data_IF_081923392072
#
_entry.id   IF_081923392072
#
_cell.length_a   1.000
_cell.length_b   1.000
_cell.length_c   1.000
_cell.angle_alpha   90.00
_cell.angle_beta   90.00
_cell.angle_gamma   90.00
#
_symmetry.space_group_name_H-M   'P 1'
#
loop_
_entity.id
_entity.type
_entity.pdbx_description
1 polymer ?
#
# COMPACT_ATOMS: atom_id res chain seq x y z
N UNK A 1 23.98 10.83 10.17
CA UNK A 1 22.08 10.71 10.80
C UNK A 1 21.25 10.67 8.70
N UNK A 2 22.01 9.86 8.36
CA UNK A 2 20.73 9.65 7.34
C UNK A 2 19.60 9.05 7.44
N UNK A 3 18.61 9.72 8.06
CA UNK A 3 17.24 8.67 8.74
C UNK A 3 16.45 8.48 7.07
N UNK A 4 16.25 7.44 7.43
CA UNK A 4 15.13 7.29 6.32
C UNK A 4 13.40 7.35 6.45
N UNK A 5 13.28 8.49 6.02
CA UNK A 5 12.27 8.69 5.78
C UNK A 5 11.08 8.68 6.34
N UNK A 6 9.89 9.06 7.60
CA UNK A 6 8.71 8.01 7.99
C UNK A 6 7.95 7.34 7.11
N UNK A 7 8.82 7.30 5.64
CA UNK A 7 7.28 6.13 5.19
C UNK A 7 7.28 5.15 5.79
N UNK A 8 8.14 4.42 6.40
CA UNK A 8 7.74 3.01 7.44
C UNK A 8 6.61 3.16 8.41
N UNK A 9 6.55 4.04 9.01
CA UNK A 9 6.30 4.06 10.47
C UNK A 9 4.48 3.77 10.40
N UNK A 10 4.20 3.37 9.31
CA UNK A 10 2.74 3.05 9.19
C UNK A 10 2.75 1.42 9.34
N UNK A 11 3.84 0.76 8.99
CA UNK A 11 3.98 -0.50 9.20
C UNK A 11 4.01 -0.93 10.50
N UNK A 12 4.63 -0.67 11.25
CA UNK A 12 5.25 -1.15 12.81
C UNK A 12 4.02 -1.48 13.57
N UNK A 13 3.10 -0.44 13.48
CA UNK A 13 1.94 -0.96 14.24
C UNK A 13 0.72 -1.58 14.02
N UNK A 14 1.13 -2.31 12.89
CA UNK A 14 0.42 -3.38 12.10
C UNK A 14 0.83 -4.87 12.05
N UNK A 15 1.56 -5.30 13.20
CA UNK A 15 2.23 -6.30 13.19
C UNK A 15 1.94 -7.69 13.63
N UNK A 16 0.37 -7.90 13.69
CA UNK A 16 -0.11 -9.08 13.75
C UNK A 16 -1.62 -9.46 12.98
N UNK A 17 -2.00 -8.68 11.90
CA UNK A 17 -3.82 -9.18 11.32
C UNK A 17 -3.10 -8.78 9.99
N UNK A 18 -2.39 -8.29 8.92
CA UNK A 18 -2.50 -7.84 7.77
C UNK A 18 -1.24 -7.86 6.70
N UNK A 19 -1.70 -7.99 5.74
CA UNK A 19 -1.26 -8.69 4.63
C UNK A 19 -0.13 -7.67 3.83
N UNK A 20 0.71 -7.14 3.79
CA UNK A 20 1.29 -6.14 3.51
C UNK A 20 1.89 -6.67 2.05
N UNK A 21 1.61 -5.85 0.53
CA UNK A 21 2.33 -5.85 -0.70
C UNK A 21 3.08 -4.85 -1.03
N UNK A 22 3.71 -4.77 -1.30
CA UNK A 22 5.05 -3.89 -1.94
C UNK A 22 4.64 -4.32 -3.00
N UNK A 23 4.08 -2.96 -4.04
CA UNK A 23 3.52 -2.66 -5.36
C UNK A 23 5.00 -2.02 -5.58
N UNK A 24 5.93 -3.02 -5.90
CA UNK A 24 7.01 -2.72 -6.73
C UNK A 24 6.86 -1.67 -8.13
N UNK A 25 7.23 -0.41 -8.24
CA UNK A 25 7.25 0.39 -9.02
C UNK A 25 7.69 0.05 -10.47
N UNK A 26 6.39 -0.88 -10.80
CA UNK A 26 6.85 -1.62 -12.21
C UNK A 26 5.66 -1.04 -12.91
N UNK A 27 6.03 -0.89 -13.96
CA UNK A 27 4.87 -0.73 -15.40
C UNK A 27 4.05 -2.06 -15.57
N UNK A 28 3.82 -2.96 -15.26
CA UNK A 28 3.34 -4.44 -15.15
C UNK A 28 1.79 -4.35 -13.99
N UNK A 29 1.57 -3.02 -13.70
CA UNK A 29 -0.16 -3.19 -13.20
C UNK A 29 -1.03 -2.79 -14.55
N UNK A 30 -0.69 -2.42 -15.62
CA UNK A 30 -1.05 -2.43 -16.94
C UNK A 30 -1.06 -3.94 -17.62
N UNK A 31 -0.55 -5.11 -16.84
CA UNK A 31 -0.93 -6.16 -17.69
C UNK A 31 -2.08 -6.80 -16.75
N UNK A 32 -3.24 -7.22 -17.34
CA UNK A 32 -4.01 -7.83 -17.26
C UNK A 32 -4.29 -9.24 -16.48
N UNK A 33 -2.95 -9.93 -16.14
CA UNK A 33 -2.48 -11.31 -15.36
C UNK A 33 -2.04 -10.46 -13.55
N UNK A 34 -1.33 -9.50 -14.30
CA UNK A 34 -0.93 -9.26 -12.66
C UNK A 34 -2.24 -8.52 -11.61
N UNK A 35 -3.20 -7.94 -12.45
CA UNK A 35 -4.47 -7.13 -11.88
C UNK A 35 -5.82 -8.87 -11.13
N UNK A 36 -5.64 -9.74 -11.77
CA UNK A 36 -5.73 -10.88 -11.77
C UNK A 36 -5.60 -11.20 -10.29
N UNK A 37 -3.91 -11.35 -10.27
CA UNK A 37 -3.26 -12.11 -9.07
C UNK A 37 -3.33 -11.32 -7.53
N UNK A 38 -3.36 -9.63 -8.10
CA UNK A 38 -3.72 -8.75 -7.08
C UNK A 38 -5.14 -9.17 -6.66
N UNK A 39 -6.16 -8.89 -7.33
CA UNK A 39 -7.76 -9.36 -6.73
C UNK A 39 -7.80 -10.51 -6.13
N UNK A 40 -7.33 -11.84 -6.28
CA UNK A 40 -7.14 -12.86 -5.81
C UNK A 40 -6.62 -13.22 -4.42
N UNK A 41 -5.07 -12.46 -4.30
CA UNK A 41 -4.71 -12.24 -3.09
C UNK A 41 -5.69 -11.47 -2.10
N UNK A 42 -6.03 -10.04 -2.49
CA UNK A 42 -6.92 -9.09 -1.83
C UNK A 42 -7.92 -10.89 -1.08
N UNK A 43 -8.91 -11.28 -2.21
CA UNK A 43 -9.82 -11.88 -1.67
C UNK A 43 -9.65 -12.93 -0.73
N UNK A 44 -8.39 -13.62 -1.06
CA UNK A 44 -8.01 -14.23 -0.21
C UNK A 44 -7.84 -14.20 1.26
N UNK A 45 -7.43 -12.53 1.21
CA UNK A 45 -6.67 -12.35 2.67
C UNK A 45 -8.14 -11.79 3.41
N UNK A 46 -8.80 -11.44 2.63
CA UNK A 46 -10.23 -11.29 3.43
C UNK A 46 -11.14 -12.38 3.99
N UNK A 47 -10.88 -13.73 2.94
CA UNK A 47 -11.43 -14.59 3.50
C UNK A 47 -10.74 -15.48 4.52
N UNK A 48 -9.52 -14.67 5.01
CA UNK A 48 -9.14 -15.06 5.99
C UNK A 48 -9.08 -14.43 7.05
N UNK A 49 -9.81 -13.43 7.09
CA UNK A 49 -10.12 -12.20 7.69
C UNK A 49 -8.85 -10.89 8.17
N UNK A 50 -8.15 -11.39 6.82
CA UNK A 50 -7.16 -10.60 6.98
C UNK A 50 -7.12 -9.44 6.51
N UNK A 51 -6.58 -7.71 6.66
CA UNK A 51 -6.60 -6.37 5.96
C UNK A 51 -5.85 -6.27 5.10
N UNK A 52 -5.63 -5.72 3.53
CA UNK A 52 -4.43 -5.53 2.75
C UNK A 52 -3.97 -3.91 2.80
N UNK A 53 -2.60 -4.45 2.90
CA UNK A 53 -2.19 -2.87 2.57
C UNK A 53 -1.16 -3.04 1.46
N UNK A 54 -1.48 -2.18 0.61
CA UNK A 54 -1.01 -1.36 -0.70
C UNK A 54 0.04 -0.91 -0.57
N UNK A 55 1.00 -0.94 -0.45
CA UNK A 55 2.23 0.28 -0.91
C UNK A 55 3.13 0.07 -1.90
N UNK A 56 3.30 1.50 -1.66
CA UNK A 56 4.25 2.36 -3.66
C UNK A 56 3.45 2.57 -4.62
N UNK A 57 2.01 3.37 -4.11
CA UNK A 57 1.38 3.65 -4.78
C UNK A 57 1.88 5.41 -5.74
N UNK A 58 2.12 5.58 -7.13
CA UNK A 58 2.44 6.73 -7.66
C UNK A 58 1.64 7.50 -8.36
N UNK A 59 1.28 6.21 -8.89
CA UNK A 59 -0.33 6.90 -10.17
C UNK A 59 -1.37 6.76 -9.61
N UNK A 60 -2.43 7.56 -10.18
CA UNK A 60 -3.89 7.86 -9.89
C UNK A 60 -4.81 6.36 -10.29
N UNK A 61 -4.02 5.50 -11.72
CA UNK A 61 -4.42 4.97 -12.36
C UNK A 61 -4.32 3.29 -11.56
N UNK A 62 -3.08 3.13 -10.36
CA UNK A 62 -3.00 2.04 -9.49
C UNK A 62 -4.14 2.58 -8.35
N UNK A 63 -4.16 3.90 -7.81
CA UNK A 63 -4.99 3.88 -7.08
C UNK A 63 -6.69 3.45 -6.96
N UNK A 64 -6.89 3.92 -8.46
CA UNK A 64 -8.29 3.68 -9.18
C UNK A 64 -8.51 2.13 -8.99
N UNK A 65 -7.63 1.16 -9.35
CA UNK A 65 -7.45 -0.03 -9.05
C UNK A 65 -7.41 -0.71 -8.56
N UNK A 66 -6.91 -0.53 -7.27
CA UNK A 66 -6.81 -0.90 -5.78
C UNK A 66 -7.95 -0.81 -5.14
N UNK A 67 -8.41 0.70 -5.54
CA UNK A 67 -9.66 0.69 -4.74
C UNK A 67 -10.84 -0.48 -5.37
N UNK A 68 -10.73 -0.53 -6.92
CA UNK A 68 -11.68 -1.26 -7.28
C UNK A 68 -11.91 -2.88 -6.86
N UNK A 69 -10.81 -3.20 -6.47
CA UNK A 69 -10.56 -4.75 -6.23
C UNK A 69 -10.96 -4.22 -4.20
N UNK A 70 -10.92 -3.42 -3.63
CA UNK A 70 -11.57 -3.39 -2.24
C UNK A 70 -10.22 -3.34 -1.40
N UNK A 71 -9.05 -2.62 -2.00
CA UNK A 71 -7.77 -2.85 -1.46
C UNK A 71 -8.20 -1.96 0.31
N UNK A 72 -8.19 -2.70 1.68
CA UNK A 72 -8.62 -1.78 3.01
C UNK A 72 -7.62 -0.01 3.48
N UNK A 73 -5.87 -0.70 2.79
CA UNK A 73 -5.22 0.06 3.31
C UNK A 73 -4.15 0.94 1.78
N UNK A 74 -3.81 1.94 1.16
CA UNK A 74 -3.17 2.49 0.64
C UNK A 74 -2.05 3.70 0.23
N UNK A 75 -0.96 2.80 0.61
CA UNK A 75 0.08 3.99 1.05
C UNK A 75 1.15 4.13 -0.25
N UNK A 76 1.34 5.46 -0.46
CA UNK A 76 2.20 5.62 -1.75
C UNK A 76 2.65 7.66 -1.73
N UNK A 77 3.89 7.54 -2.86
CA UNK A 77 4.16 8.94 -3.17
C UNK A 77 3.19 9.61 -3.47
N UNK A 78 2.11 9.11 -4.20
CA UNK A 78 0.65 9.71 -5.09
C UNK A 78 -0.08 10.46 -4.20
N UNK A 79 0.16 9.61 -2.70
CA UNK A 79 -0.64 10.89 -0.99
C UNK A 79 0.53 11.70 -0.88
N UNK A 80 1.75 11.28 -0.05
CA UNK A 80 2.89 11.61 0.50
C UNK A 80 4.06 11.20 0.16
N UNK A 81 5.36 11.84 -0.08
CA UNK A 81 6.66 11.40 0.10
C UNK A 81 7.24 10.83 1.22
N UNK A 82 8.09 10.39 1.38
CA UNK A 82 9.05 9.97 2.89
C UNK A 82 9.19 11.62 3.66
N UNK A 83 8.67 11.33 4.99
CA UNK A 83 8.93 13.11 5.48
C UNK A 83 9.47 12.60 6.85
N UNK A 84 9.83 13.64 7.47
CA UNK A 84 10.25 13.64 8.91
C UNK A 84 8.99 13.16 9.75
N UNK A 85 9.47 12.55 10.94
CA UNK A 85 7.86 12.25 11.93
C UNK A 85 7.16 13.50 12.57
N UNK A 86 7.99 14.96 12.65
CA UNK A 86 7.56 15.69 13.20
C UNK A 86 6.78 16.36 12.01
N UNK A 87 6.86 15.79 11.01
CA UNK A 87 5.66 16.40 9.72
C UNK A 87 4.90 15.45 9.62
N UNK A 88 4.72 14.53 9.76
CA UNK A 88 3.50 13.41 10.03
C UNK A 88 2.85 13.77 10.66
N UNK A 89 3.41 14.02 12.15
CA UNK A 89 2.14 14.25 13.08
C UNK A 89 1.41 15.06 13.06
N UNK A 90 1.58 16.78 12.22
CA UNK A 90 0.68 17.91 11.63
C UNK A 90 -0.41 16.78 10.52
N UNK A 91 -0.18 16.13 9.98
CA UNK A 91 -1.16 15.56 9.85
C UNK A 91 -2.38 14.41 9.92
N UNK A 92 -2.05 14.17 11.28
CA UNK A 92 -3.04 13.36 12.12
C UNK A 92 -3.68 13.97 13.16
#
# INVERSE_FOLDING_TARGET
MTGKGCSFLFLCLLCHTNISFHLLSDESITKHGTHCIINHIIGLAHAMGAKVVAEGVEEKEQLEFLQSVDCDMIQGYYFYKPMPAEEFVKLI
#
